data_IF_971860201601
#
_entry.id   IF_971860201601
#
_cell.length_a   1.000
_cell.length_b   1.000
_cell.length_c   1.000
_cell.angle_alpha   90.00
_cell.angle_beta   90.00
_cell.angle_gamma   90.00
#
_symmetry.space_group_name_H-M   'P 1'
#
loop_
_entity.id
_entity.type
_entity.pdbx_description
1 polymer ?
#
# COMPACT_ATOMS: atom_id res chain seq x y z
N UNK A 1 -4.19 5.95 20.33
CA UNK A 1 -4.27 5.80 18.93
C UNK A 1 -3.40 5.52 18.12
N UNK A 2 -3.52 4.48 17.80
CA UNK A 2 -2.51 3.49 16.75
C UNK A 2 -2.07 4.82 15.62
N UNK A 3 -0.74 4.19 14.95
CA UNK A 3 -0.05 4.88 13.61
C UNK A 3 -1.00 5.10 12.76
N UNK A 4 -1.16 3.88 12.49
CA UNK A 4 -2.21 3.37 11.32
C UNK A 4 -3.70 4.65 11.56
N UNK A 5 -4.23 4.26 12.39
CA UNK A 5 -5.93 5.03 12.47
C UNK A 5 -5.54 6.13 11.97
N UNK A 6 -4.64 7.23 12.45
CA UNK A 6 -4.36 8.54 12.49
C UNK A 6 -4.00 8.72 11.44
N UNK A 7 -3.44 8.16 10.26
CA UNK A 7 -3.15 8.28 9.27
C UNK A 7 -4.05 7.74 7.98
N UNK A 8 -4.97 6.67 8.89
CA UNK A 8 -5.79 6.37 7.71
C UNK A 8 -7.23 7.62 7.85
N UNK A 9 -7.44 7.99 8.79
CA UNK A 9 -8.25 9.16 9.64
C UNK A 9 -7.89 10.19 8.53
N UNK A 10 -6.54 10.76 8.50
CA UNK A 10 -6.59 11.36 7.90
C UNK A 10 -7.05 11.79 5.99
N UNK A 11 -6.96 10.57 5.95
CA UNK A 11 -7.57 10.64 3.95
C UNK A 11 -8.65 10.49 4.33
N UNK A 12 -9.20 9.82 5.63
CA UNK A 12 -10.64 10.27 5.51
C UNK A 12 -11.46 11.74 5.60
N UNK A 13 -10.63 12.12 6.11
CA UNK A 13 -10.86 14.18 5.77
C UNK A 13 -10.47 15.06 5.14
N UNK A 14 -9.57 13.98 4.39
CA UNK A 14 -9.23 15.28 2.91
C UNK A 14 -9.52 13.85 1.97
N UNK A 15 -11.04 13.35 1.43
CA UNK A 15 -11.11 12.63 0.71
C UNK A 15 -10.54 12.55 -0.73
N UNK A 16 -10.38 14.07 -1.21
CA UNK A 16 -10.22 14.63 -2.52
C UNK A 16 -8.54 14.41 -3.02
N UNK A 17 -7.80 14.20 -1.50
CA UNK A 17 -6.57 14.49 -1.68
C UNK A 17 -6.26 12.85 -2.06
N UNK A 18 -7.23 12.23 -1.20
CA UNK A 18 -6.74 10.24 -1.48
C UNK A 18 -7.45 9.96 -2.87
N UNK A 19 -8.89 10.39 -3.05
CA UNK A 19 -8.90 10.68 -4.59
C UNK A 19 -8.08 10.54 -5.66
N UNK A 20 -7.60 12.24 -5.85
CA UNK A 20 -6.58 12.35 -6.50
C UNK A 20 -5.29 11.25 -6.66
N UNK A 21 -4.56 10.81 -5.78
CA UNK A 21 -3.63 10.29 -5.23
C UNK A 21 -3.91 9.10 -6.09
N UNK A 22 -5.04 8.08 -5.80
CA UNK A 22 -5.26 6.98 -6.09
C UNK A 22 -5.66 6.82 -7.65
N UNK A 23 -6.49 7.99 -8.58
CA UNK A 23 -6.86 8.03 -9.85
C UNK A 23 -5.56 8.47 -10.46
N UNK A 24 -4.19 8.76 -9.62
CA UNK A 24 -3.15 8.74 -10.46
C UNK A 24 -2.64 7.41 -10.53
N UNK A 25 -2.24 6.38 -9.79
CA UNK A 25 -1.63 5.52 -9.21
C UNK A 25 -2.85 4.33 -10.41
N UNK A 26 -3.76 4.48 -10.28
CA UNK A 26 -5.10 3.56 -11.81
C UNK A 26 -4.26 4.10 -12.78
N UNK A 27 -4.24 5.36 -13.07
CA UNK A 27 -3.83 5.73 -14.62
C UNK A 27 -2.28 5.40 -15.01
N UNK A 28 -1.16 5.18 -13.76
CA UNK A 28 -0.08 4.66 -13.99
C UNK A 28 -0.05 3.49 -14.33
N UNK A 29 -0.73 2.28 -13.39
CA UNK A 29 -0.72 1.05 -13.52
C UNK A 29 -1.63 0.13 -14.32
N UNK A 30 -2.21 0.91 -14.99
CA UNK A 30 -3.60 0.49 -16.10
C UNK A 30 -2.59 -0.03 -17.27
N UNK A 31 -2.93 -1.21 -17.83
CA UNK A 31 -4.24 -2.09 -17.88
C UNK A 31 -3.79 -3.32 -16.64
N UNK A 32 -2.35 -3.15 -16.54
CA UNK A 32 -1.87 -4.00 -15.03
C UNK A 32 -0.33 -3.73 -15.01
N UNK A 33 -0.12 -3.67 -14.00
CA UNK A 33 1.10 -3.63 -13.15
C UNK A 33 2.33 -5.08 -13.65
N UNK A 34 1.45 -6.11 -13.37
CA UNK A 34 1.94 -7.37 -13.53
C UNK A 34 2.50 -7.52 -11.90
N UNK A 35 3.83 -8.53 -11.70
CA UNK A 35 4.33 -8.70 -10.73
C UNK A 35 4.79 -7.23 -9.72
N UNK A 36 4.10 -6.19 -8.95
CA UNK A 36 4.73 -5.62 -8.34
C UNK A 36 5.05 -5.71 -6.61
N UNK A 37 6.19 -4.88 -6.27
CA UNK A 37 5.95 -4.41 -5.27
C UNK A 37 6.43 -3.17 -4.76
N UNK A 38 4.83 -3.00 -3.95
CA UNK A 38 4.92 -1.54 -2.96
C UNK A 38 5.92 -1.43 -1.99
N UNK A 39 6.62 -0.37 -1.85
CA UNK A 39 7.84 -0.58 -0.51
C UNK A 39 7.36 1.01 -0.21
N UNK A 40 7.22 0.48 1.25
CA UNK A 40 6.39 1.68 2.23
C UNK A 40 4.51 1.44 1.86
N UNK A 41 4.60 0.53 1.92
CA UNK A 41 3.02 0.88 1.92
C UNK A 41 2.28 0.71 3.13
N UNK A 42 2.95 1.35 4.21
CA UNK A 42 2.19 1.53 5.03
C UNK A 42 0.74 0.49 6.34
N UNK A 43 -0.20 1.37 5.79
CA UNK A 43 -1.66 0.98 6.46
C UNK A 43 -1.92 -0.29 4.88
N UNK A 44 -1.49 -0.40 3.94
CA UNK A 44 -2.15 -0.91 2.77
C UNK A 44 -3.48 -0.42 1.91
N UNK A 45 -3.47 1.25 2.39
CA UNK A 45 -4.54 2.15 2.18
C UNK A 45 -4.72 1.87 0.78
N UNK A 46 -3.68 2.39 -0.19
CA UNK A 46 -3.81 2.51 -1.83
C UNK A 46 -3.81 1.52 -2.14
N UNK A 47 -3.12 0.28 -1.87
CA UNK A 47 -3.25 -1.07 -2.50
C UNK A 47 -4.51 -1.82 -2.70
N UNK A 48 -5.34 -1.55 -1.21
CA UNK A 48 -6.93 -1.53 -1.50
C UNK A 48 -7.64 -1.31 -1.78
N UNK A 49 -7.67 -0.04 -2.02
CA UNK A 49 -8.26 0.94 -3.35
C UNK A 49 -8.70 0.34 -4.40
N UNK A 50 -7.08 0.86 -5.28
CA UNK A 50 -6.93 -0.08 -6.02
C UNK A 50 -7.05 -1.45 -6.34
N UNK A 51 -7.49 -2.62 -5.91
CA UNK A 51 -7.38 -3.52 -6.13
C UNK A 51 -9.07 -3.87 -5.23
N UNK A 52 -9.66 -3.03 -4.61
CA UNK A 52 -11.39 -2.60 -4.66
C UNK A 52 -12.31 -2.29 -5.95
N UNK A 53 -11.46 -0.99 -6.45
CA UNK A 53 -12.22 -0.03 -6.85
C UNK A 53 -11.89 -0.32 -8.31
N UNK A 54 -10.97 -0.79 -8.51
CA UNK A 54 -10.15 -0.55 -9.99
C UNK A 54 -9.50 -2.08 -10.21
N UNK A 55 -9.62 -3.18 -9.52
CA UNK A 55 -9.10 -4.22 -9.84
C UNK A 55 -7.74 -4.51 -10.66
N UNK A 56 -6.75 -3.31 -10.12
CA UNK A 56 -5.33 -3.21 -10.18
C UNK A 56 -4.56 -3.96 -9.09
N UNK A 57 -3.91 -4.96 -9.10
CA UNK A 57 -3.31 -5.90 -7.94
C UNK A 57 -1.88 -5.77 -7.71
N UNK A 58 -1.17 -4.83 -6.40
CA UNK A 58 -0.39 -5.00 -6.03
C UNK A 58 -0.19 -5.80 -4.72
N UNK A 59 0.38 -7.40 -4.46
CA UNK A 59 0.37 -8.17 -3.53
C UNK A 59 1.31 -8.03 -2.62
N UNK A 60 2.59 -7.61 -2.84
CA UNK A 60 3.48 -7.94 -2.17
C UNK A 60 4.06 -6.21 -1.72
N UNK A 61 4.49 -6.37 -0.69
CA UNK A 61 4.86 -5.11 0.18
C UNK A 61 6.02 -5.37 0.94
N UNK A 62 7.09 -4.06 1.49
CA UNK A 62 7.57 -3.79 2.13
C UNK A 62 7.23 -2.84 2.72
N UNK A 63 7.24 -3.14 4.49
CA UNK A 63 7.22 -2.10 5.51
C UNK A 63 7.41 -2.12 6.37
N UNK A 64 8.33 -1.01 7.35
CA UNK A 64 9.12 -1.53 8.77
C UNK A 64 8.47 -1.41 9.68
N UNK A 65 6.93 -0.78 9.85
CA UNK A 65 6.05 -0.89 10.99
C UNK A 65 6.06 -1.53 11.34
N UNK A 66 5.86 -2.82 12.26
CA UNK A 66 5.26 -4.01 12.54
C UNK A 66 3.32 -3.79 12.65
N UNK A 67 3.27 -2.42 13.52
CA UNK A 67 1.49 -1.75 13.67
C UNK A 67 0.93 -1.84 12.49
N UNK A 68 1.34 -0.82 11.07
CA UNK A 68 1.32 -0.88 9.98
C UNK A 68 1.10 -2.39 9.21
N UNK A 69 1.87 -2.74 9.24
CA UNK A 69 2.37 -4.21 8.42
C UNK A 69 0.92 -5.20 9.27
N UNK A 70 0.77 -5.08 10.04
CA UNK A 70 -0.46 -5.80 10.77
C UNK A 70 -2.11 -5.34 10.22
N UNK A 71 -1.96 -3.89 9.39
CA UNK A 71 -3.59 -3.75 8.95
C UNK A 71 -3.29 -3.50 7.68
N UNK A 72 -1.90 -3.38 7.02
CA UNK A 72 -1.54 -4.34 5.64
C UNK A 72 -1.80 -5.59 5.19
N UNK A 73 -1.71 -5.94 6.21
CA UNK A 73 -2.17 -7.77 5.90
C UNK A 73 -3.47 -8.38 6.01
N UNK A 74 -4.35 -7.48 6.98
CA UNK A 74 -5.82 -7.82 7.32
C UNK A 74 -6.49 -7.15 5.93
N UNK A 75 -6.04 -6.12 5.27
CA UNK A 75 -6.04 -5.56 3.90
C UNK A 75 -5.39 -6.41 2.56
N UNK A 76 -4.78 -7.33 2.55
CA UNK A 76 -4.47 -8.62 2.52
C UNK A 76 -3.27 -8.40 1.12
N UNK A 77 -2.70 -8.00 2.45
CA UNK A 77 -0.60 -7.68 1.19
C UNK A 77 0.08 -8.76 2.26
N UNK A 78 0.88 -9.13 1.16
CA UNK A 78 1.68 -10.14 1.97
C UNK A 78 3.16 -9.06 2.21
N UNK A 79 3.17 -8.74 3.47
CA UNK A 79 4.27 -7.79 3.91
C UNK A 79 5.46 -8.66 4.83
N UNK A 80 6.69 -8.20 4.45
CA UNK A 80 7.82 -8.16 4.84
C UNK A 80 8.05 -6.91 5.74
N UNK A 81 8.30 -7.43 7.19
CA UNK A 81 8.87 -6.51 7.70
C UNK A 81 10.11 -5.86 7.93
N UNK A 82 10.47 -4.84 6.81
CA UNK A 82 11.86 -4.57 6.25
C UNK A 82 12.12 -2.85 6.02
N UNK A 83 13.10 -2.29 5.80
CA UNK A 83 13.21 -0.71 5.64
C UNK A 83 13.47 -1.06 4.16
N UNK A 84 13.08 0.13 3.15
CA UNK A 84 13.30 0.11 1.95
C UNK A 84 15.00 -0.35 1.39
N UNK A 85 15.52 0.42 2.50
CA UNK A 85 17.37 0.48 2.09
C UNK A 85 18.14 -1.32 2.05
N UNK A 86 16.81 -1.90 2.72
CA UNK A 86 17.28 -3.34 3.05
C UNK A 86 16.07 -4.53 2.17
N UNK A 87 15.98 -4.49 1.37
CA UNK A 87 14.97 -4.96 -0.26
C UNK A 87 15.09 -6.66 0.16
N UNK A 88 14.37 -7.18 0.61
CA UNK A 88 15.29 -8.57 0.71
C UNK A 88 14.42 -9.25 -1.13
N UNK A 89 14.93 -8.28 -1.70
CA UNK A 89 14.86 -8.66 -2.96
C UNK A 89 16.36 -8.30 -3.85
N UNK A 90 17.20 -9.11 -3.83
CA UNK A 90 18.23 -8.47 -4.93
C UNK A 90 19.62 -9.53 -5.04
N UNK A 91 19.74 -10.36 -3.80
CA UNK A 91 19.90 -11.86 -4.24
C UNK A 91 19.99 -12.69 -5.58
N UNK A 92 20.43 -13.00 -6.48
CA UNK A 92 21.03 -14.06 -6.77
C UNK A 92 21.44 -15.00 -6.49
#
# INVERSE_FOLDING_TARGET
MFEASKYDSWFLSNPYVLESEALLLKYLLEPSPGRALSVGCGSGLFEFILRTRYNINVGECVEPSEDMARVARSRGLSVKVRRAEELPYGGR
#
